data_IF_534060339657
#
_entry.id   IF_534060339657
#
_cell.length_a   1.000
_cell.length_b   1.000
_cell.length_c   1.000
_cell.angle_alpha   90.00
_cell.angle_beta   90.00
_cell.angle_gamma   90.00
#
_symmetry.space_group_name_H-M   'P 1'
#
loop_
_entity.id
_entity.type
_entity.pdbx_description
1 polymer ?
#
# COMPACT_ATOMS: atom_id res chain seq x y z
N UNK A 1 3.55 12.06 9.69
CA UNK A 1 2.84 12.44 10.25
C UNK A 1 1.56 13.40 10.31
N UNK A 2 1.55 14.16 8.66
CA UNK A 2 0.41 15.16 8.47
C UNK A 2 -0.06 14.70 7.23
N UNK A 3 -0.08 13.38 6.84
CA UNK A 3 -1.02 12.74 6.37
C UNK A 3 -2.05 12.12 6.75
N UNK A 4 -2.57 11.94 7.95
CA UNK A 4 -3.90 11.73 8.46
C UNK A 4 -4.94 12.55 8.55
N UNK A 5 -4.60 13.97 9.33
CA UNK A 5 -5.12 15.40 9.08
C UNK A 5 -5.53 15.33 7.94
N UNK A 6 -4.74 15.41 6.76
CA UNK A 6 -4.78 15.59 5.65
C UNK A 6 -6.22 14.65 4.72
N UNK A 7 -5.79 12.88 5.51
CA UNK A 7 -6.92 12.92 4.79
C UNK A 7 -8.25 12.57 5.73
N UNK A 8 -8.75 13.06 6.83
CA UNK A 8 -10.08 13.47 7.00
C UNK A 8 -10.85 14.56 6.83
N UNK A 9 -9.66 16.05 6.69
CA UNK A 9 -10.20 17.04 5.96
C UNK A 9 -10.64 17.15 4.21
N UNK A 10 -9.68 15.77 4.09
CA UNK A 10 -10.09 15.96 1.86
C UNK A 10 -11.04 15.08 1.78
N UNK A 11 -11.97 13.79 2.76
CA UNK A 11 -12.75 13.38 2.29
C UNK A 11 -13.91 13.89 2.92
N UNK A 12 -13.81 14.78 3.49
CA UNK A 12 -15.40 15.84 4.06
C UNK A 12 -15.46 16.82 2.59
N UNK A 13 -14.96 17.08 1.37
CA UNK A 13 -14.74 17.47 0.33
C UNK A 13 -15.65 16.61 -0.51
N UNK A 14 -15.42 16.04 -0.54
CA UNK A 14 -16.02 14.72 -1.68
C UNK A 14 -17.46 14.21 -1.34
N UNK A 15 -17.59 13.54 -0.34
CA UNK A 15 -19.09 13.34 0.01
C UNK A 15 -19.83 14.42 0.44
N UNK A 16 -21.06 14.41 0.18
CA UNK A 16 -21.84 15.16 1.24
C UNK A 16 -22.01 15.44 2.49
N UNK A 17 -21.84 15.97 3.24
CA UNK A 17 -21.30 16.58 4.52
C UNK A 17 -22.11 15.18 5.52
N UNK A 18 -23.41 14.84 5.03
CA UNK A 18 -24.08 13.48 5.78
C UNK A 18 -23.10 12.30 5.93
N UNK A 19 -22.81 11.68 4.38
CA UNK A 19 -22.63 10.56 4.09
C UNK A 19 -20.89 10.80 5.02
N UNK A 20 -20.17 11.86 4.56
CA UNK A 20 -18.95 11.50 5.10
C UNK A 20 -18.91 11.87 6.78
N UNK A 21 -19.73 12.50 7.57
CA UNK A 21 -20.09 11.82 9.31
C UNK A 21 -20.23 10.61 9.60
N UNK A 22 -20.51 9.75 9.10
CA UNK A 22 -21.13 8.80 9.22
C UNK A 22 -19.88 7.37 9.36
N UNK A 23 -18.77 7.83 7.92
CA UNK A 23 -17.88 6.91 7.27
C UNK A 23 -16.80 7.16 8.31
N UNK A 24 -16.59 8.33 8.60
CA UNK A 24 -15.58 9.26 9.44
C UNK A 24 -14.76 8.41 10.47
N UNK A 25 -15.72 8.19 11.56
CA UNK A 25 -15.13 7.72 12.66
C UNK A 25 -14.68 6.09 11.95
N UNK A 26 -15.13 5.24 10.78
CA UNK A 26 -14.17 4.05 10.18
C UNK A 26 -12.50 4.42 10.02
N UNK A 27 -13.10 5.54 9.39
CA UNK A 27 -11.76 6.01 8.59
C UNK A 27 -10.40 6.43 9.62
N UNK A 28 -11.00 7.01 11.12
CA UNK A 28 -10.01 7.63 12.13
C UNK A 28 -9.52 6.07 12.54
N UNK A 29 -9.71 4.88 12.50
CA UNK A 29 -9.50 3.50 12.89
C UNK A 29 -8.42 3.32 12.11
N UNK A 30 -7.92 3.71 10.83
CA UNK A 30 -6.64 3.09 9.68
C UNK A 30 -5.44 4.23 10.58
N UNK A 31 -5.90 5.12 10.90
CA UNK A 31 -4.42 5.82 11.62
C UNK A 31 -3.29 4.87 12.62
N UNK A 32 -4.30 4.02 13.76
CA UNK A 32 -3.31 3.50 14.69
C UNK A 32 -2.96 2.57 13.68
N UNK A 33 -3.90 1.82 13.26
CA UNK A 33 -3.33 0.62 12.28
C UNK A 33 -1.64 1.36 11.11
N UNK A 34 -2.13 2.30 10.86
CA UNK A 34 -0.74 2.76 10.14
C UNK A 34 0.81 2.61 10.62
N UNK A 35 0.13 3.53 12.03
CA UNK A 35 1.11 3.45 13.06
C UNK A 35 1.99 2.59 13.74
N UNK A 36 0.73 1.42 13.94
CA UNK A 36 1.47 -0.35 14.51
C UNK A 36 2.53 -1.25 13.08
N UNK A 37 2.20 -0.54 11.71
CA UNK A 37 2.68 -1.22 10.64
C UNK A 37 3.91 -0.20 10.09
N UNK A 38 3.94 0.89 10.61
CA UNK A 38 5.32 2.04 10.72
C UNK A 38 6.55 1.68 10.71
N UNK A 39 6.79 0.19 10.69
CA UNK A 39 8.03 -0.01 11.33
C UNK A 39 9.20 0.18 10.05
N UNK A 40 10.23 1.19 10.75
CA UNK A 40 11.16 1.99 9.51
C UNK A 40 11.95 1.42 9.19
N UNK A 41 11.66 -0.09 9.03
CA UNK A 41 13.05 -0.55 8.76
C UNK A 41 13.19 -1.91 7.33
N UNK A 42 11.91 -1.58 6.75
CA UNK A 42 11.74 -2.31 5.31
C UNK A 42 11.42 -1.70 4.50
N UNK A 43 11.14 -2.02 2.93
CA UNK A 43 10.15 -1.72 2.03
C UNK A 43 8.78 -2.68 2.64
N UNK A 44 8.62 -3.85 2.58
CA UNK A 44 7.57 -4.74 2.73
C UNK A 44 8.05 -5.78 4.00
N UNK A 45 7.36 -6.16 4.44
CA UNK A 45 6.61 -7.28 5.46
C UNK A 45 6.47 -8.67 4.86
N UNK A 46 5.80 -9.66 5.52
CA UNK A 46 4.48 -10.58 4.91
C UNK A 46 3.45 -9.99 4.64
N UNK A 47 2.80 -10.87 3.28
CA UNK A 47 1.34 -10.30 3.59
C UNK A 47 0.39 -10.09 4.63
N UNK A 48 0.55 -10.76 5.45
CA UNK A 48 -0.17 -11.31 6.57
C UNK A 48 -0.17 -9.82 7.85
N UNK A 49 0.84 -9.55 7.91
CA UNK A 49 1.33 -8.38 9.21
C UNK A 49 0.47 -6.83 8.17
N UNK A 50 -0.06 -6.78 7.03
CA UNK A 50 -1.18 -6.02 6.60
C UNK A 50 -2.18 -6.40 6.77
N UNK A 51 -2.66 -7.24 7.00
CA UNK A 51 -4.09 -7.45 6.83
C UNK A 51 -5.08 -6.85 7.86
N UNK A 52 -4.81 -5.71 8.37
CA UNK A 52 -5.44 -5.05 9.68
C UNK A 52 -5.80 -4.12 8.71
N UNK A 53 -4.88 -3.46 7.86
CA UNK A 53 -5.07 -2.24 7.13
C UNK A 53 -5.62 -2.76 5.96
N UNK A 54 -5.20 -3.85 5.41
CA UNK A 54 -6.41 -4.30 3.99
C UNK A 54 -7.84 -4.31 4.51
N UNK A 55 -8.26 -5.08 5.14
CA UNK A 55 -9.55 -4.90 5.93
C UNK A 55 -10.07 -3.68 6.21
N UNK A 56 -9.39 -2.99 7.17
CA UNK A 56 -9.59 -1.54 7.00
C UNK A 56 -10.15 -0.67 6.21
N UNK A 57 -9.63 -0.79 4.89
CA UNK A 57 -9.56 -0.20 3.71
C UNK A 57 -10.39 -0.11 3.04
N UNK A 58 -10.68 -1.63 3.15
CA UNK A 58 -12.19 -2.75 2.45
C UNK A 58 -13.15 -1.84 3.48
N UNK A 59 -13.31 -1.52 4.57
CA UNK A 59 -14.45 -0.99 5.22
C UNK A 59 -14.85 0.53 5.00
N UNK A 60 -13.91 1.04 5.20
CA UNK A 60 -14.05 2.45 4.43
C UNK A 60 -14.52 2.66 3.06
N UNK A 61 -13.89 2.14 2.15
CA UNK A 61 -14.00 2.04 0.51
C UNK A 61 -16.29 1.23 0.86
N UNK A 62 -16.38 0.31 1.31
CA UNK A 62 -17.35 -0.51 1.32
C UNK A 62 -18.52 0.47 1.95
N UNK A 63 -18.32 1.36 3.26
CA UNK A 63 -18.71 2.65 3.52
C UNK A 63 -20.02 3.53 2.83
N UNK A 64 -18.24 3.98 2.21
CA UNK A 64 -18.80 5.35 1.11
C UNK A 64 -19.05 4.32 -0.15
N UNK A 65 -19.41 3.07 -0.49
CA UNK A 65 -19.75 2.91 -1.77
C UNK A 65 -21.17 2.47 -1.83
N UNK A 66 -21.56 2.17 -0.02
CA UNK A 66 -22.72 1.89 -0.08
C UNK A 66 -23.79 3.04 0.37
N UNK A 67 -23.16 4.55 0.58
CA UNK A 67 -23.63 5.74 0.82
C UNK A 67 -23.86 6.55 -0.20
N UNK A 68 -22.69 6.49 -1.12
CA UNK A 68 -22.71 7.24 -2.28
C UNK A 68 -21.60 6.61 -3.51
N UNK A 69 -21.87 6.06 -4.50
CA UNK A 69 -20.94 4.90 -5.42
C UNK A 69 -20.23 5.70 -6.11
N UNK A 70 -20.94 7.37 -6.03
CA UNK A 70 -20.33 8.50 -7.25
C UNK A 70 -19.00 8.75 -7.11
N UNK A 71 -18.63 9.03 -5.32
CA UNK A 71 -17.87 9.65 -4.62
C UNK A 71 -16.58 8.08 -4.93
N UNK A 72 -16.78 7.58 -5.67
CA UNK A 72 -15.78 6.10 -5.13
C UNK A 72 -14.22 6.75 -6.01
N UNK A 73 -14.55 7.20 -7.50
CA UNK A 73 -13.10 7.38 -8.30
C UNK A 73 -12.51 8.81 -7.15
N UNK A 74 -12.90 9.57 -6.79
CA UNK A 74 -11.60 10.09 -5.77
C UNK A 74 -11.98 9.90 -4.47
N UNK A 75 -12.48 9.24 -4.31
CA UNK A 75 -11.92 8.10 -2.55
C UNK A 75 -10.95 7.49 -3.21
N UNK A 76 -10.67 6.97 -4.22
CA UNK A 76 -9.29 5.61 -4.92
C UNK A 76 -8.28 6.59 -4.70
N UNK A 77 -8.32 7.56 -5.37
CA UNK A 77 -7.06 8.72 -5.95
C UNK A 77 -6.89 8.79 -3.85
N UNK A 78 -7.62 9.16 -3.66
CA UNK A 78 -7.42 9.59 -2.06
C UNK A 78 -6.74 8.15 -1.43
N UNK A 79 -7.32 6.92 -1.57
CA UNK A 79 -6.87 5.71 -0.57
C UNK A 79 -5.84 5.62 -1.42
N UNK A 80 -4.88 5.71 -2.08
CA UNK A 80 -4.04 5.19 -3.11
C UNK A 80 -3.21 4.45 -2.26
N UNK A 81 -2.36 4.15 -1.27
CA UNK A 81 -2.07 3.35 -0.43
C UNK A 81 -2.84 1.99 0.38
N UNK A 82 -3.93 2.39 0.04
CA UNK A 82 -5.37 1.55 0.54
C UNK A 82 -5.35 -0.01 -0.81
N UNK A 83 -5.34 0.62 -2.10
CA UNK A 83 -5.39 -0.14 -2.56
C UNK A 83 -4.63 -0.94 -2.95
N UNK A 84 -2.96 -0.51 -2.83
CA UNK A 84 -1.58 -1.19 -2.75
C UNK A 84 -1.73 -2.53 -1.66
N UNK A 85 -1.98 -1.62 -0.36
CA UNK A 85 -2.18 -3.01 0.60
C UNK A 85 -3.18 -4.33 0.38
N UNK A 86 -4.53 -3.49 0.02
CA UNK A 86 -5.59 -4.80 -0.13
C UNK A 86 -4.45 -5.96 -0.89
N UNK A 87 -4.45 -5.36 -2.39
CA UNK A 87 -3.92 -6.00 -3.30
C UNK A 87 -2.48 -6.71 -2.59
N UNK A 88 -1.60 -6.44 -2.00
CA UNK A 88 -0.40 -6.82 -1.47
C UNK A 88 -1.13 -8.08 -0.67
N UNK A 89 -1.75 -7.90 0.28
CA UNK A 89 -2.35 -9.01 1.59
C UNK A 89 -3.21 -10.09 1.11
N UNK A 90 -3.48 -9.81 -0.35
CA UNK A 90 -4.82 -10.79 -1.20
C UNK A 90 -4.29 -11.33 -2.25
N UNK A 91 -4.07 -10.59 -3.44
CA UNK A 91 -4.45 -11.00 -4.70
C UNK A 91 -2.87 -11.21 -5.30
N UNK A 92 -2.09 -10.76 -4.13
CA UNK A 92 -0.65 -10.87 -4.58
C UNK A 92 0.46 -11.80 -3.74
N UNK A 93 -0.50 -11.93 -2.76
CA UNK A 93 -0.26 -12.90 -1.25
C UNK A 93 0.69 -13.93 -1.54
N UNK A 94 0.39 -15.21 -2.63
CA UNK A 94 1.00 -16.34 -2.93
C UNK A 94 2.44 -15.88 -3.89
N UNK A 95 2.23 -14.55 -4.54
CA UNK A 95 3.18 -14.14 -5.26
C UNK A 95 4.45 -13.57 -4.10
N UNK A 96 3.70 -12.60 -3.04
CA UNK A 96 4.88 -12.15 -2.48
C UNK A 96 5.46 -13.27 -1.23
N UNK A 97 5.02 -14.24 -1.25
CA UNK A 97 5.26 -15.30 -0.14
C UNK A 97 6.60 -15.99 -1.43
N UNK A 98 6.29 -16.44 -2.44
CA UNK A 98 7.55 -16.43 -3.40
C UNK A 98 8.46 -15.79 -3.57
N UNK A 99 8.30 -14.82 -3.11
CA UNK A 99 9.13 -13.92 -3.74
C UNK A 99 10.34 -13.84 -1.98
N UNK A 100 9.56 -13.24 -1.10
CA UNK A 100 10.53 -13.82 0.32
C UNK A 100 10.82 -15.06 0.45
N UNK A 101 10.65 -15.91 0.09
CA UNK A 101 11.01 -17.56 -0.17
C UNK A 101 12.92 -17.17 -0.44
N UNK A 102 13.03 -16.15 -1.66
CA UNK A 102 14.22 -16.02 -2.43
C UNK A 102 14.55 -14.52 -2.00
N UNK A 103 14.63 -13.90 -0.78
CA UNK A 103 15.13 -12.90 0.30
C UNK A 103 16.48 -13.05 0.36
N UNK A 104 17.04 -14.30 0.65
CA UNK A 104 18.32 -14.91 1.42
C UNK A 104 19.04 -14.99 0.56
N UNK A 105 18.54 -15.66 -1.17
CA UNK A 105 19.58 -16.21 -2.37
C UNK A 105 19.75 -15.10 -2.63
N UNK A 106 20.85 -15.10 -3.95
CA UNK A 106 21.86 -13.68 -4.13
C UNK A 106 21.28 -13.12 -5.39
N UNK A 107 19.81 -12.47 -4.69
CA UNK A 107 19.17 -11.87 -5.55
C UNK A 107 19.39 -10.31 -4.79
N UNK A 108 20.17 -9.73 -5.08
CA UNK A 108 20.15 -8.13 -3.86
C UNK A 108 18.56 -6.71 -4.02
N UNK A 109 17.51 -7.23 -5.37
CA UNK A 109 16.76 -6.66 -4.76
C UNK A 109 15.53 -6.70 -4.07
N UNK A 110 15.43 -7.94 -3.90
CA UNK A 110 15.34 -9.12 -2.93
C UNK A 110 14.97 -9.13 -1.86
N UNK A 111 16.65 -8.97 -1.42
CA UNK A 111 17.35 -8.73 0.04
C UNK A 111 17.02 -7.39 0.22
N UNK A 112 16.74 -6.36 -0.41
CA UNK A 112 16.60 -5.08 0.11
C UNK A 112 15.72 -4.68 0.03
N UNK A 113 14.17 -5.04 -0.64
CA UNK A 113 13.00 -5.23 -0.27
C UNK A 113 12.59 -5.98 1.04
N UNK A 114 12.62 -6.30 1.62
CA UNK A 114 12.45 -7.44 2.33
C UNK A 114 13.33 -7.75 3.95
N UNK A 115 14.36 -7.61 3.67
CA UNK A 115 15.39 -7.66 4.82
C UNK A 115 16.47 -6.44 5.07
N UNK A 116 16.78 -5.52 4.30
CA UNK A 116 17.63 -4.19 4.57
C UNK A 116 16.81 -3.27 5.49
N UNK A 117 17.26 -3.24 6.24
CA UNK A 117 16.89 -1.45 7.38
C UNK A 117 17.28 -0.50 6.80
N UNK A 118 16.49 0.21 6.25
CA UNK A 118 16.54 1.44 5.26
C UNK A 118 17.93 2.32 5.76
N UNK A 119 18.82 2.58 5.15
CA UNK A 119 19.98 3.40 5.60
C UNK A 119 19.74 4.43 6.09
N UNK A 120 19.81 5.46 6.99
CA UNK A 120 19.12 6.62 7.14
C UNK A 120 19.60 7.40 5.74
N UNK A 121 21.20 7.56 5.01
CA UNK A 121 21.97 7.98 4.25
C UNK A 121 20.94 8.02 2.69
N UNK A 122 20.40 6.86 2.88
CA UNK A 122 20.01 6.81 1.03
C UNK A 122 18.70 7.29 1.10
N UNK A 123 18.49 8.06 -0.54
CA UNK A 123 17.14 8.18 -0.73
C UNK A 123 16.03 7.10 -1.15
N UNK A 124 14.86 7.20 -0.17
CA UNK A 124 14.23 5.90 -0.39
C UNK A 124 13.31 6.17 -1.90
N UNK A 125 13.03 7.42 -1.93
CA UNK A 125 12.59 6.95 -3.66
C UNK A 125 13.33 6.44 -4.84
N UNK A 126 14.98 7.23 -4.28
CA UNK A 126 15.77 6.43 -5.80
C UNK A 126 16.14 5.01 -5.62
N UNK A 127 15.86 4.95 -3.90
CA UNK A 127 16.25 3.12 -4.14
C UNK A 127 14.79 2.11 -4.04
N UNK A 128 13.57 2.89 -4.12
CA UNK A 128 12.45 1.97 -4.80
C UNK A 128 12.32 1.83 -5.93
N UNK A 129 12.81 2.97 -6.91
CA UNK A 129 13.07 3.73 -8.33
C UNK A 129 13.73 2.30 -8.54
N UNK A 130 14.94 2.46 -8.09
CA UNK A 130 16.35 1.66 -8.68
C UNK A 130 16.28 -0.24 -8.18
N UNK A 131 14.79 -0.52 -7.33
CA UNK A 131 14.77 -2.03 -7.24
C UNK A 131 13.52 -2.41 -8.21
N UNK A 132 12.92 -1.36 -8.65
CA UNK A 132 11.48 -1.83 -9.41
C UNK A 132 11.91 -2.72 -10.69
N UNK A 133 12.70 -2.28 -11.36
CA UNK A 133 13.09 -3.51 -12.68
C UNK A 133 13.58 -4.82 -12.40
N UNK A 134 14.68 -4.80 -11.12
CA UNK A 134 14.51 -6.29 -10.84
C UNK A 134 13.61 -7.08 -10.12
N UNK A 135 12.43 -6.01 -9.08
CA UNK A 135 11.61 -6.79 -8.74
C UNK A 135 10.54 -7.52 -9.80
N UNK A 136 9.82 -6.84 -10.63
CA UNK A 136 9.53 -6.88 -11.90
C UNK A 136 9.84 -8.29 -12.36
N UNK A 137 11.25 -8.21 -12.77
CA UNK A 137 11.85 -9.76 -13.44
C UNK A 137 11.42 -10.60 -12.60
N UNK A 138 11.62 -10.59 -11.25
CA UNK A 138 11.11 -11.28 -10.31
C UNK A 138 10.00 -12.06 -9.92
N UNK A 139 9.24 -11.37 -9.96
CA UNK A 139 7.43 -11.59 -10.51
C UNK A 139 7.28 -12.30 -11.71
N UNK A 140 7.56 -12.06 -13.02
CA UNK A 140 7.69 -12.34 -14.06
C UNK A 140 8.38 -14.32 -13.79
N UNK A 141 9.38 -14.40 -13.44
CA UNK A 141 9.99 -15.66 -12.76
C UNK A 141 8.93 -16.72 -11.89
N UNK A 142 8.77 -16.04 -11.11
CA UNK A 142 8.17 -16.60 -10.26
C UNK A 142 6.75 -16.98 -9.89
N UNK A 143 6.02 -15.99 -10.49
CA UNK A 143 4.92 -15.91 -10.68
C UNK A 143 4.35 -15.97 -11.79
N UNK A 144 4.15 -15.05 -12.48
CA UNK A 144 3.45 -14.96 -14.07
C UNK A 144 3.25 -13.72 -14.80
N UNK A 145 3.52 -13.04 -16.17
CA UNK A 145 3.00 -11.86 -16.78
C UNK A 145 2.00 -10.94 -16.31
N UNK A 146 1.10 -11.48 -16.28
CA UNK A 146 -0.43 -11.10 -15.44
C UNK A 146 -0.11 -10.49 -13.93
N UNK A 147 0.55 -11.37 -13.11
CA UNK A 147 1.21 -10.52 -12.19
C UNK A 147 1.92 -9.51 -12.43
N UNK A 148 2.97 -9.33 -12.66
CA UNK A 148 3.93 -8.51 -13.05
C UNK A 148 3.19 -6.96 -13.30
N UNK A 149 1.96 -7.15 -14.82
CA UNK A 149 0.91 -6.12 -15.03
C UNK A 149 0.08 -5.37 -13.88
N UNK A 150 -0.10 -6.35 -12.74
CA UNK A 150 -1.32 -5.74 -11.66
C UNK A 150 -0.38 -5.61 -10.52
N UNK A 151 1.32 -5.02 -10.42
CA UNK A 151 1.98 -4.97 -9.43
C UNK A 151 2.29 -3.77 -10.15
N UNK A 152 2.99 -3.52 -11.74
CA UNK A 152 3.03 -2.17 -11.98
C UNK A 152 2.04 -1.15 -11.92
N UNK A 153 0.67 -2.11 -11.66
CA UNK A 153 -0.68 -0.88 -11.85
C UNK A 153 -0.94 -0.08 -10.57
N UNK A 154 -0.22 -1.36 -9.28
CA UNK A 154 -0.91 -1.12 -8.01
C UNK A 154 0.57 -0.41 -7.41
N UNK A 155 2.39 -0.81 -8.19
CA UNK A 155 2.86 -0.08 -7.02
C UNK A 155 2.81 1.65 -7.11
N UNK A 156 2.23 2.23 -8.27
CA UNK A 156 2.26 3.49 -8.48
C UNK A 156 1.10 4.08 -7.30
N UNK A 157 0.37 3.08 -6.58
CA UNK A 157 -0.54 3.45 -5.46
C UNK A 157 0.49 3.76 -4.09
N UNK A 158 1.58 3.08 -4.31
CA UNK A 158 1.84 3.29 -2.80
C UNK A 158 3.30 4.11 -3.26
N UNK A 159 3.72 4.70 -4.53
CA UNK A 159 5.11 5.52 -4.54
C UNK A 159 4.66 6.62 -4.59
N UNK A 160 3.69 7.50 -4.17
CA UNK A 160 3.80 8.94 -3.52
C UNK A 160 3.80 8.94 -2.24
N UNK A 161 3.40 7.65 -1.19
CA UNK A 161 3.73 7.71 0.01
C UNK A 161 5.31 7.05 0.68
N UNK A 162 6.19 6.80 -0.54
CA UNK A 162 7.82 6.77 -0.69
C UNK A 162 8.46 7.43 -1.14
N UNK A 163 7.68 8.46 -2.39
CA UNK A 163 8.81 9.28 -2.97
C UNK A 163 7.95 11.18 -2.60
N UNK A 164 6.75 11.27 -1.56
CA UNK A 164 6.53 13.13 -1.80
C UNK A 164 6.13 12.79 -0.08
N UNK A 165 7.43 13.41 0.60
CA UNK A 165 7.74 14.29 1.71
C UNK A 165 6.51 15.52 1.41
#
# INVERSE_FOLDING_TARGET
>A
MLLVFAFVLVIAVAGGEENFEECKPIAAGLEPIMKSINVTDRFFRSPEEYKGYADKCEEIINCFKAKDASILPKLMEKMSPCLFYIFYNRGFSDCAHKLISKKDDKIPCLNTLFNDIHEPDVDQCEQWEGLQPCIHEQIGKLCDEKMVKEYIEQEKNLKPEICED
#
